data_IF_970978122376
#
_entry.id   IF_970978122376
#
_cell.length_a   1.000
_cell.length_b   1.000
_cell.length_c   1.000
_cell.angle_alpha   90.00
_cell.angle_beta   90.00
_cell.angle_gamma   90.00
#
_symmetry.space_group_name_H-M   'P 1'
#
loop_
_entity.id
_entity.type
_entity.pdbx_description
1 polymer ?
#
# COMPACT_ATOMS: atom_id res chain seq x y z
N UNK A 1 -0.30 12.68 -5.75
CA UNK A 1 -0.11 13.30 -7.52
C UNK A 1 -0.35 15.25 -7.09
N UNK A 2 -0.35 16.42 -6.83
CA UNK A 2 1.47 16.77 -7.83
C UNK A 2 1.77 18.13 -6.50
N UNK A 3 3.27 18.19 -6.42
CA UNK A 3 3.75 19.36 -6.25
C UNK A 3 3.51 20.04 -7.35
N UNK A 4 3.90 21.60 -6.31
CA UNK A 4 3.24 22.88 -6.93
C UNK A 4 4.34 23.51 -8.14
N UNK A 5 3.56 24.37 -9.28
CA UNK A 5 4.38 25.04 -9.71
C UNK A 5 5.17 26.34 -9.68
N UNK A 6 6.57 26.69 -9.38
CA UNK A 6 6.68 27.90 -8.84
C UNK A 6 7.09 28.49 -10.32
N UNK A 7 6.28 29.67 -10.97
CA UNK A 7 6.58 30.63 -12.06
C UNK A 7 7.69 31.40 -11.42
N UNK A 8 8.57 31.37 -12.36
CA UNK A 8 9.54 32.69 -12.75
C UNK A 8 9.25 34.24 -12.86
N UNK A 9 10.35 34.76 -12.92
CA UNK A 9 9.97 36.26 -13.32
C UNK A 9 9.64 37.83 -13.03
N UNK A 10 10.52 38.93 -12.98
CA UNK A 10 10.25 39.84 -13.19
C UNK A 10 10.80 40.48 -11.92
N UNK A 11 12.19 41.38 -11.67
CA UNK A 11 12.89 42.32 -13.11
C UNK A 11 12.03 43.74 -12.64
N UNK A 12 12.55 44.69 -12.34
CA UNK A 12 12.18 46.04 -12.43
C UNK A 12 12.92 46.41 -11.05
N UNK A 13 14.09 47.13 -11.27
CA UNK A 13 14.47 48.85 -12.11
C UNK A 13 13.67 49.89 -11.86
N UNK A 14 14.42 50.93 -11.49
CA UNK A 14 14.34 52.23 -11.25
C UNK A 14 14.58 52.45 -9.28
N UNK A 15 15.24 53.59 -8.88
CA UNK A 15 15.52 54.53 -9.53
C UNK A 15 16.54 55.27 -8.35
N UNK A 16 17.66 56.63 -9.13
CA UNK A 16 17.80 58.28 -9.23
C UNK A 16 18.79 57.96 -7.84
N UNK A 17 20.40 58.09 -7.98
CA UNK A 17 20.99 59.54 -8.56
C UNK A 17 21.74 59.87 -7.16
N UNK A 18 21.99 61.32 -7.37
CA UNK A 18 23.63 60.92 -7.47
C UNK A 18 24.48 61.53 -6.53
N UNK A 19 25.74 61.15 -6.77
CA UNK A 19 27.07 62.45 -5.71
C UNK A 19 28.52 61.73 -6.97
N UNK A 20 28.65 63.21 -7.23
CA UNK A 20 30.47 63.48 -7.60
C UNK A 20 30.87 62.81 -8.45
N UNK A 21 31.04 63.01 -9.96
CA UNK A 21 31.95 63.30 -11.01
C UNK A 21 32.94 64.33 -10.16
N UNK A 22 33.89 63.97 -10.16
CA UNK A 22 35.57 65.16 -10.18
C UNK A 22 36.34 64.62 -10.81
N UNK A 23 36.77 64.90 -11.87
CA UNK A 23 37.64 65.01 -12.76
C UNK A 23 39.51 64.50 -11.88
N UNK A 24 39.94 63.14 -12.15
CA UNK A 24 41.20 63.28 -12.46
C UNK A 24 41.34 62.52 -13.74
N UNK A 25 42.09 63.18 -14.62
CA UNK A 25 42.14 62.87 -16.29
C UNK A 25 43.82 62.35 -16.16
N UNK A 26 43.77 61.49 -16.74
CA UNK A 26 44.85 61.02 -17.26
C UNK A 26 45.87 59.66 -16.85
N UNK A 27 45.71 58.30 -17.08
CA UNK A 27 46.14 57.53 -16.67
C UNK A 27 45.66 56.13 -17.70
N UNK A 28 45.97 56.22 -18.83
CA UNK A 28 45.15 55.46 -19.64
C UNK A 28 46.57 54.38 -19.71
N UNK A 29 46.58 53.62 -19.12
CA UNK A 29 47.58 52.37 -18.56
C UNK A 29 46.71 51.02 -18.54
N UNK A 30 46.60 50.39 -19.91
CA UNK A 30 46.18 49.18 -19.88
C UNK A 30 45.61 47.90 -18.23
N UNK A 31 44.50 48.28 -18.39
CA UNK A 31 44.34 47.32 -17.15
C UNK A 31 44.47 46.35 -17.81
N UNK A 32 45.54 45.46 -17.78
CA UNK A 32 46.44 44.39 -18.12
C UNK A 32 46.30 43.81 -16.61
N UNK A 33 46.11 42.55 -16.11
CA UNK A 33 45.99 41.93 -14.69
C UNK A 33 47.61 42.15 -14.30
N UNK A 34 48.04 42.90 -13.51
CA UNK A 34 49.95 42.43 -12.93
C UNK A 34 49.65 41.53 -12.46
N UNK A 35 50.66 41.03 -12.79
CA UNK A 35 51.15 39.85 -12.32
C UNK A 35 51.01 39.64 -10.74
N UNK A 36 50.41 39.15 -9.82
CA UNK A 36 49.99 38.94 -8.65
C UNK A 36 51.68 39.56 -7.59
N UNK A 37 52.38 38.70 -8.32
CA UNK A 37 53.94 38.58 -7.32
C UNK A 37 54.67 39.66 -7.64
N UNK A 38 54.10 40.78 -8.80
CA UNK A 38 54.93 42.01 -8.98
C UNK A 38 54.38 42.94 -8.05
N UNK A 39 52.97 42.89 -7.67
CA UNK A 39 52.05 43.71 -6.92
C UNK A 39 52.86 43.20 -5.60
N UNK A 40 52.68 41.94 -5.01
CA UNK A 40 53.21 41.94 -3.82
C UNK A 40 54.62 41.97 -3.48
N UNK A 41 55.74 42.01 -4.38
CA UNK A 41 56.55 42.56 -4.62
C UNK A 41 56.96 44.13 -4.64
N UNK A 42 56.10 45.01 -4.69
CA UNK A 42 56.08 46.16 -4.63
C UNK A 42 55.18 46.95 -3.22
N UNK A 43 53.97 45.98 -3.24
CA UNK A 43 53.62 46.70 -1.78
C UNK A 43 54.61 45.94 -0.63
N UNK A 44 55.43 45.35 -0.13
CA UNK A 44 56.42 44.70 0.67
C UNK A 44 57.71 45.48 0.68
N UNK A 45 57.41 45.97 -0.32
CA UNK A 45 59.27 46.64 -0.85
C UNK A 45 58.64 48.58 0.03
N UNK A 46 57.22 48.37 -0.15
CA UNK A 46 56.76 49.82 0.55
C UNK A 46 56.20 49.45 1.69
N UNK A 47 55.66 48.47 2.34
CA UNK A 47 55.31 48.10 3.65
C UNK A 47 56.02 46.58 3.90
N UNK A 48 57.21 46.29 4.96
CA UNK A 48 57.53 45.00 5.13
C UNK A 48 56.76 44.19 5.84
N UNK A 49 55.57 44.72 7.01
CA UNK A 49 54.96 44.28 8.39
C UNK A 49 53.81 43.78 7.64
N UNK A 50 53.46 44.02 5.91
CA UNK A 50 52.22 43.55 5.23
C UNK A 50 52.28 41.64 5.27
N UNK A 51 53.54 41.25 4.85
CA UNK A 51 54.15 40.30 4.75
C UNK A 51 53.50 38.97 5.79
N UNK A 52 53.36 39.73 6.85
CA UNK A 52 52.52 38.67 7.84
C UNK A 52 50.92 38.72 7.68
N UNK A 53 50.42 40.03 6.87
CA UNK A 53 48.50 39.81 7.02
C UNK A 53 48.64 38.85 5.12
N UNK A 54 49.90 38.60 4.35
CA UNK A 54 49.72 37.79 3.24
C UNK A 54 49.89 36.65 3.81
N UNK A 55 50.97 36.42 4.65
CA UNK A 55 51.09 34.50 4.97
C UNK A 55 49.65 34.18 5.66
N UNK A 56 49.17 34.94 6.28
CA UNK A 56 47.51 34.77 7.11
C UNK A 56 46.37 34.98 6.04
N UNK A 57 46.41 35.83 4.99
CA UNK A 57 46.11 35.19 3.86
C UNK A 57 45.99 34.05 3.30
N UNK A 58 47.26 33.53 3.33
CA UNK A 58 47.63 32.23 2.13
C UNK A 58 47.27 31.66 3.01
N UNK A 59 47.35 31.22 4.28
CA UNK A 59 46.57 30.08 5.34
C UNK A 59 45.03 30.19 5.24
N UNK A 60 44.63 31.10 5.30
CA UNK A 60 43.46 31.12 5.64
C UNK A 60 42.73 30.61 3.94
N UNK A 61 43.42 31.30 3.03
CA UNK A 61 43.11 30.29 1.53
C UNK A 61 42.73 29.14 1.47
N UNK A 62 44.38 28.35 1.78
CA UNK A 62 44.85 27.34 1.90
C UNK A 62 43.57 26.20 2.64
N UNK A 63 43.13 26.66 4.17
CA UNK A 63 41.99 26.30 4.79
C UNK A 63 40.65 25.96 4.19
N UNK A 64 39.96 27.20 3.63
CA UNK A 64 39.60 27.39 2.72
C UNK A 64 39.18 26.33 1.32
N UNK A 65 40.28 26.35 0.77
CA UNK A 65 40.50 24.58 -0.72
C UNK A 65 40.09 23.98 0.12
N UNK A 66 40.99 23.48 1.88
CA UNK A 66 40.88 22.34 2.21
C UNK A 66 39.31 21.94 2.43
N UNK A 67 38.80 22.97 3.21
CA UNK A 67 37.05 22.91 3.88
C UNK A 67 36.12 22.39 2.44
N UNK A 68 36.17 22.91 1.18
CA UNK A 68 35.47 23.38 0.12
C UNK A 68 36.04 21.75 -0.90
N UNK A 69 37.31 20.89 -0.30
CA UNK A 69 37.21 19.36 -1.14
C UNK A 69 36.48 18.53 0.04
N UNK A 70 36.72 18.73 1.11
CA UNK A 70 36.01 18.11 1.96
C UNK A 70 34.35 17.90 2.56
N UNK A 71 33.94 19.14 1.92
CA UNK A 71 32.30 19.22 1.49
C UNK A 71 31.99 18.21 0.26
N UNK A 72 32.78 18.92 -0.77
CA UNK A 72 32.52 18.09 -2.01
C UNK A 72 33.26 16.44 -2.22
N UNK A 73 33.39 15.59 -1.08
CA UNK A 73 33.47 14.73 -0.76
C UNK A 73 32.80 14.19 -0.17
N UNK A 74 32.51 14.79 1.07
CA UNK A 74 31.17 14.41 1.93
C UNK A 74 29.92 14.63 0.86
N UNK A 75 30.20 15.50 -0.24
CA UNK A 75 28.53 15.78 -0.36
C UNK A 75 28.56 14.33 -1.73
N UNK A 76 29.76 14.24 -2.48
CA UNK A 76 29.42 12.88 -3.25
C UNK A 76 29.62 11.75 -2.74
N UNK A 77 29.66 11.29 -1.56
CA UNK A 77 29.68 10.36 -0.65
C UNK A 77 27.81 10.33 -0.42
N UNK A 78 27.46 11.46 -0.25
CA UNK A 78 26.01 11.26 0.34
C UNK A 78 25.23 10.98 -0.51
N UNK A 79 25.65 11.49 -2.01
CA UNK A 79 24.93 11.52 -3.30
C UNK A 79 24.64 9.72 -3.78
N UNK A 80 25.88 9.23 -3.61
CA UNK A 80 26.34 7.94 -3.51
C UNK A 80 25.40 6.89 -3.25
N UNK A 81 25.40 7.30 -1.38
CA UNK A 81 24.42 6.52 -0.38
C UNK A 81 22.90 6.30 -0.96
N UNK A 82 22.58 8.32 -1.41
CA UNK A 82 21.61 8.20 -1.93
C UNK A 82 21.22 7.46 -2.79
N UNK A 83 21.85 6.93 -3.51
CA UNK A 83 21.48 6.22 -5.02
C UNK A 83 21.64 5.06 -4.85
N UNK A 84 22.65 4.33 -4.04
CA UNK A 84 22.52 3.13 -3.59
C UNK A 84 21.24 2.77 -2.65
N UNK A 85 20.56 3.58 -1.53
CA UNK A 85 19.80 3.39 -0.26
C UNK A 85 18.35 3.00 -1.93
N UNK A 86 18.36 3.92 -2.87
CA UNK A 86 17.31 3.78 -3.93
C UNK A 86 17.18 2.61 -4.69
N UNK A 87 18.13 1.81 -5.07
CA UNK A 87 18.19 0.90 -5.70
C UNK A 87 17.74 -0.15 -4.72
N UNK A 88 17.98 -0.37 -3.42
CA UNK A 88 18.18 -0.95 -2.16
C UNK A 88 16.45 -1.31 -1.77
N UNK A 89 15.99 -0.30 -1.77
CA UNK A 89 14.55 0.06 -1.81
C UNK A 89 13.69 -0.22 -2.95
N UNK A 90 14.08 -0.04 -4.08
CA UNK A 90 13.42 -0.38 -5.48
C UNK A 90 13.58 -2.30 -5.25
N UNK A 91 14.73 -2.68 -4.78
CA UNK A 91 15.03 -4.62 -4.91
C UNK A 91 14.41 -5.06 -3.79
N UNK A 92 14.14 -4.13 -2.67
CA UNK A 92 13.61 -4.87 -1.68
C UNK A 92 11.65 -4.86 -1.86
N UNK A 93 11.02 -3.75 -2.43
CA UNK A 93 9.94 -3.84 -2.77
C UNK A 93 9.43 -4.31 -3.89
N UNK A 94 10.72 -4.71 -4.70
CA UNK A 94 10.28 -5.77 -5.75
C UNK A 94 10.30 -7.35 -5.20
N UNK A 95 11.23 -7.66 -4.55
CA UNK A 95 11.06 -9.00 -3.54
C UNK A 95 9.98 -9.29 -2.66
N UNK A 96 9.47 -7.84 -1.89
CA UNK A 96 8.20 -8.19 -1.14
C UNK A 96 7.14 -8.36 -1.93
N UNK A 97 6.90 -7.93 -3.15
CA UNK A 97 5.89 -7.99 -4.22
C UNK A 97 5.81 -9.13 -4.66
N UNK A 98 6.99 -10.18 -4.54
CA UNK A 98 7.43 -11.28 -5.67
C UNK A 98 7.05 -12.25 -4.76
N UNK A 99 6.97 -12.23 -3.44
CA UNK A 99 7.00 -12.82 -2.10
C UNK A 99 5.10 -13.02 -2.09
N UNK A 100 4.59 -12.33 -1.79
CA UNK A 100 3.05 -11.77 -1.93
C UNK A 100 2.48 -12.12 -2.89
N UNK A 101 2.91 -11.98 -3.78
CA UNK A 101 2.38 -12.70 -5.41
C UNK A 101 2.25 -14.40 -4.86
N UNK A 102 3.35 -14.74 -5.18
CA UNK A 102 3.58 -16.17 -4.50
C UNK A 102 2.83 -16.47 -3.26
N UNK A 103 2.59 -15.82 -2.61
CA UNK A 103 2.01 -16.94 -1.17
C UNK A 103 0.81 -16.47 -1.59
N UNK A 104 0.20 -15.64 -2.48
CA UNK A 104 -1.56 -15.46 -3.19
C UNK A 104 -1.21 -16.67 -4.09
N UNK A 105 -0.56 -17.15 -4.49
CA UNK A 105 -0.98 -17.72 -5.62
C UNK A 105 -0.78 -19.57 -5.16
N UNK A 106 -0.07 -19.65 -3.78
CA UNK A 106 -0.27 -20.72 -3.04
C UNK A 106 -1.56 -21.22 -2.60
N UNK A 107 -1.83 -20.27 -1.95
CA UNK A 107 -3.45 -19.94 -1.11
C UNK A 107 -4.75 -20.62 -2.05
N UNK A 108 -4.07 -19.97 -3.50
CA UNK A 108 -5.30 -19.92 -4.28
C UNK A 108 -6.26 -21.24 -4.80
N UNK A 109 -5.27 -22.45 -4.77
CA UNK A 109 -6.06 -23.76 -4.82
C UNK A 109 -7.16 -24.01 -3.11
N UNK A 110 -6.56 -23.49 -2.45
CA UNK A 110 -7.31 -23.94 -0.96
C UNK A 110 -8.64 -22.89 -1.05
N UNK A 111 -8.53 -21.39 -1.63
CA UNK A 111 -9.58 -20.84 -1.59
C UNK A 111 -10.63 -21.53 -3.24
N UNK A 112 -10.04 -21.92 -3.95
CA UNK A 112 -10.97 -22.76 -4.57
C UNK A 112 -12.22 -23.75 -4.33
N UNK A 113 -10.92 -24.77 -3.75
CA UNK A 113 -11.66 -25.83 -3.44
C UNK A 113 -12.83 -25.09 -1.78
N UNK A 114 -12.39 -24.51 -1.13
CA UNK A 114 -13.43 -24.05 -0.65
C UNK A 114 -14.55 -23.40 -0.63
N UNK A 115 -14.38 -22.53 -1.60
CA UNK A 115 -15.09 -22.31 -2.52
C UNK A 115 -16.63 -23.10 -3.06
N UNK A 116 -15.78 -24.02 -3.56
CA UNK A 116 -16.29 -25.15 -4.44
C UNK A 116 -17.35 -26.30 -2.80
N UNK A 117 -16.74 -26.24 -1.66
CA UNK A 117 -16.90 -26.96 -0.97
C UNK A 117 -18.43 -26.00 -0.33
N UNK A 118 -17.74 -24.79 -0.45
CA UNK A 118 -19.73 -24.08 -0.17
C UNK A 118 -20.65 -23.95 -1.00
N UNK A 119 -20.15 -23.98 -2.05
CA UNK A 119 -21.52 -24.01 -3.28
C UNK A 119 -21.70 -24.95 -3.18
N UNK A 120 -21.55 -26.45 -3.06
CA UNK A 120 -21.90 -27.93 -2.66
C UNK A 120 -22.86 -28.21 -1.67
N UNK A 121 -22.28 -27.52 -0.29
CA UNK A 121 -22.55 -27.56 1.02
C UNK A 121 -24.06 -26.35 0.78
N UNK A 122 -24.46 -25.63 0.10
CA UNK A 122 -25.09 -24.60 0.20
C UNK A 122 -26.55 -25.31 -0.76
N UNK A 123 -25.86 -26.01 -1.96
CA UNK A 123 -26.95 -26.04 -2.86
C UNK A 123 -27.46 -27.84 -2.19
N UNK A 124 -26.83 -28.36 -1.17
CA UNK A 124 -27.56 -29.25 -0.64
C UNK A 124 -28.19 -29.25 0.24
N UNK A 125 -27.91 -28.06 1.12
CA UNK A 125 -28.46 -27.35 2.16
C UNK A 125 -29.73 -27.11 1.55
N UNK A 126 -29.98 -26.33 0.78
CA UNK A 126 -31.13 -25.49 -0.15
C UNK A 126 -32.18 -27.08 -0.76
N UNK A 127 -31.56 -28.08 -1.22
CA UNK A 127 -32.03 -29.18 -1.64
C UNK A 127 -32.73 -29.89 -0.23
N UNK A 128 -32.24 -30.30 0.90
CA UNK A 128 -32.75 -30.40 2.01
C UNK A 128 -34.11 -30.00 2.88
N UNK A 129 -33.71 -28.78 2.56
CA UNK A 129 -34.97 -27.39 2.77
C UNK A 129 -36.30 -27.76 1.91
N UNK A 130 -35.98 -27.76 0.61
CA UNK A 130 -36.86 -28.07 -0.29
C UNK A 130 -37.94 -29.58 -0.34
N UNK A 131 -36.78 -30.79 0.01
CA UNK A 131 -37.60 -32.03 0.77
C UNK A 131 -38.02 -32.41 1.88
N UNK A 132 -37.85 -30.94 3.07
CA UNK A 132 -38.82 -31.00 4.33
C UNK A 132 -39.66 -30.45 3.77
N UNK A 133 -39.73 -29.69 3.11
CA UNK A 133 -41.17 -28.49 2.97
C UNK A 133 -41.62 -29.33 2.16
N UNK A 134 -41.50 -30.33 1.25
CA UNK A 134 -42.47 -31.10 0.42
C UNK A 134 -43.29 -32.31 1.55
N UNK A 135 -42.20 -32.64 2.47
CA UNK A 135 -42.61 -33.52 3.04
C UNK A 135 -43.46 -33.12 4.37
N UNK A 136 -43.52 -32.27 5.06
CA UNK A 136 -44.33 -31.03 6.22
C UNK A 136 -45.46 -30.62 4.97
N UNK A 137 -45.66 -30.49 3.37
CA UNK A 137 -47.24 -30.27 2.80
C UNK A 137 -47.97 -31.81 3.28
N UNK A 138 -47.15 -32.80 2.40
CA UNK A 138 -47.70 -34.27 2.65
C UNK A 138 -48.22 -34.41 4.16
N UNK A 139 -47.56 -34.71 4.98
CA UNK A 139 -48.13 -34.67 6.30
C UNK A 139 -49.19 -34.00 6.59
N UNK A 140 -49.26 -32.38 6.30
CA UNK A 140 -50.47 -31.63 6.92
C UNK A 140 -51.80 -32.25 5.91
N UNK A 141 -51.56 -32.85 4.00
CA UNK A 141 -52.87 -33.26 3.39
C UNK A 141 -53.33 -34.75 4.27
N UNK A 142 -52.30 -35.87 4.55
CA UNK A 142 -52.42 -36.55 5.03
C UNK A 142 -53.39 -36.92 6.50
N UNK A 143 -53.03 -35.64 8.01
CA UNK A 143 -53.43 -35.35 8.48
C UNK A 143 -55.05 -34.66 8.47
N UNK A 144 -54.85 -34.09 7.47
CA UNK A 144 -55.94 -33.33 7.26
C UNK A 144 -57.18 -34.25 6.54
N UNK A 145 -56.61 -35.51 5.67
CA UNK A 145 -57.67 -36.32 5.65
C UNK A 145 -57.97 -37.20 6.47
N UNK A 146 -57.43 -37.39 7.20
CA UNK A 146 -57.08 -38.59 8.44
C UNK A 146 -58.65 -37.76 9.40
N UNK A 147 -58.77 -36.13 9.62
CA UNK A 147 -59.59 -35.49 10.32
C UNK A 147 -60.97 -34.86 9.58
N UNK A 148 -61.03 -35.29 8.28
CA UNK A 148 -62.36 -35.36 7.65
C UNK A 148 -63.26 -36.00 7.87
N UNK A 149 -64.66 -35.05 8.87
CA UNK A 149 -65.54 -35.55 9.12
C UNK A 149 -66.35 -36.49 8.28
N UNK A 150 -66.13 -36.11 7.33
CA UNK A 150 -66.93 -36.68 6.05
C UNK A 150 -66.39 -38.39 5.50
N UNK A 151 -65.54 -38.43 5.60
CA UNK A 151 -64.53 -39.56 5.50
C UNK A 151 -64.69 -41.03 6.37
N UNK A 152 -65.52 -41.35 5.64
CA UNK A 152 -65.57 -43.41 6.25
C UNK A 152 -63.96 -44.34 6.01
N UNK A 153 -63.27 -44.17 7.32
CA UNK A 153 -62.74 -45.10 7.20
C UNK A 153 -62.29 -46.18 8.27
N UNK A 154 -62.14 -47.41 7.59
CA UNK A 154 -62.20 -48.91 8.64
C UNK A 154 -60.68 -48.21 9.98
N UNK A 155 -61.13 -49.00 11.19
CA UNK A 155 -59.91 -48.79 12.24
C UNK A 155 -58.72 -49.54 11.59
N UNK A 156 -58.57 -50.05 10.91
CA UNK A 156 -57.52 -50.44 10.01
C UNK A 156 -56.72 -49.56 9.21
N UNK A 157 -57.63 -49.10 8.01
CA UNK A 157 -56.83 -48.10 7.73
C UNK A 157 -56.39 -46.62 8.10
N UNK A 158 -57.37 -46.34 9.17
CA UNK A 158 -56.74 -45.39 10.05
C UNK A 158 -55.43 -45.75 10.77
N UNK A 159 -55.24 -46.70 11.42
CA UNK A 159 -54.23 -46.91 11.95
C UNK A 159 -52.90 -47.00 10.77
N UNK A 160 -53.21 -47.50 9.43
CA UNK A 160 -52.18 -47.48 8.72
C UNK A 160 -51.72 -46.48 8.37
N UNK A 161 -52.51 -45.47 7.87
CA UNK A 161 -52.23 -43.84 8.12
C UNK A 161 -51.84 -43.19 8.44
N UNK A 162 -52.30 -43.41 10.01
CA UNK A 162 -51.53 -43.04 10.84
C UNK A 162 -50.12 -43.29 11.36
N UNK A 163 -49.88 -44.82 10.90
CA UNK A 163 -48.31 -44.74 10.71
C UNK A 163 -47.64 -44.37 9.84
N UNK A 164 -48.30 -43.78 9.13
CA UNK A 164 -47.48 -43.44 7.54
C UNK A 164 -47.43 -41.74 7.89
N UNK A 165 -48.32 -41.55 8.88
CA UNK A 165 -47.61 -40.01 9.20
C UNK A 165 -46.33 -39.56 10.29
N UNK A 166 -46.45 -40.86 11.11
CA UNK A 166 -45.64 -40.58 11.85
C UNK A 166 -44.19 -41.38 11.56
N UNK A 167 -44.03 -42.19 10.55
CA UNK A 167 -43.00 -42.57 9.38
C UNK A 167 -42.38 -41.28 8.99
N UNK A 168 -43.19 -40.51 8.58
CA UNK A 168 -42.80 -39.12 7.53
C UNK A 168 -42.42 -38.06 8.47
N UNK A 169 -43.12 -38.02 10.07
CA UNK A 169 -42.39 -37.54 11.34
C UNK A 169 -41.13 -37.65 11.55
N UNK A 170 -40.48 -38.81 11.70
CA UNK A 170 -39.43 -39.61 11.79
C UNK A 170 -38.12 -38.83 10.77
N UNK A 171 -38.80 -39.45 9.80
CA UNK A 171 -37.81 -38.53 8.32
C UNK A 171 -37.75 -36.89 8.35
N UNK A 172 -38.93 -36.27 8.97
CA UNK A 172 -38.85 -34.74 8.90
C UNK A 172 -37.68 -34.21 10.03
N UNK A 173 -38.15 -35.35 11.14
CA UNK A 173 -36.45 -34.92 12.11
C UNK A 173 -35.70 -35.10 11.66
N UNK A 174 -35.30 -36.37 11.22
CA UNK A 174 -34.10 -37.09 10.83
C UNK A 174 -33.56 -35.64 9.15
N UNK A 175 -34.23 -34.83 8.64
CA UNK A 175 -33.99 -34.15 7.84
C UNK A 175 -33.33 -32.75 8.52
N UNK A 176 -34.40 -32.39 9.48
CA UNK A 176 -33.84 -31.13 10.20
C UNK A 176 -32.70 -31.14 11.52
N UNK A 177 -32.30 -32.59 11.95
CA UNK A 177 -30.37 -32.67 12.17
C UNK A 177 -29.50 -32.50 11.24
N UNK A 178 -29.75 -33.01 9.91
CA UNK A 178 -29.09 -33.21 8.95
C UNK A 178 -28.95 -31.57 8.08
N UNK A 179 -29.59 -30.88 7.99
CA UNK A 179 -29.67 -29.49 7.71
C UNK A 179 -29.09 -28.38 8.95
N UNK A 180 -29.37 -28.71 10.06
CA UNK A 180 -28.25 -28.06 11.06
C UNK A 180 -26.94 -28.47 11.12
N UNK A 181 -26.33 -29.92 10.44
CA UNK A 181 -25.37 -29.80 10.21
C UNK A 181 -24.71 -29.15 9.66
N UNK A 182 -25.35 -29.00 8.17
CA UNK A 182 -25.04 -28.59 6.81
C UNK A 182 -24.87 -26.97 7.30
N UNK A 183 -26.08 -26.69 8.09
CA UNK A 183 -25.88 -24.86 8.17
C UNK A 183 -24.63 -24.74 8.85
N UNK A 184 -24.48 -25.88 10.02
CA UNK A 184 -22.98 -24.92 10.69
C UNK A 184 -21.64 -25.65 9.81
N UNK A 185 -21.64 -26.62 9.44
CA UNK A 185 -20.71 -26.62 7.93
C UNK A 185 -20.44 -25.60 7.28
N UNK A 186 -21.76 -24.98 6.00
CA UNK A 186 -21.65 -23.61 5.46
C UNK A 186 -21.38 -22.49 6.42
N UNK A 187 -21.63 -22.54 7.46
CA UNK A 187 -21.10 -21.34 8.71
C UNK A 187 -19.27 -21.33 8.95
N UNK A 188 -19.23 -22.51 8.61
CA UNK A 188 -17.28 -22.69 8.84
C UNK A 188 -16.67 -22.49 7.32
N UNK A 189 -17.26 -23.03 6.58
CA UNK A 189 -16.56 -22.81 5.24
C UNK A 189 -16.64 -21.23 5.06
N UNK A 190 -17.79 -20.40 5.32
CA UNK A 190 -17.52 -18.80 4.80
C UNK A 190 -16.83 -18.45 6.13
N UNK A 191 -16.41 -18.95 7.29
CA UNK A 191 -15.12 -18.41 8.29
C UNK A 191 -13.92 -18.96 7.43
N UNK A 192 -14.03 -20.19 6.89
CA UNK A 192 -12.38 -20.20 6.37
C UNK A 192 -12.26 -19.86 5.13
N UNK A 193 -13.01 -18.93 4.39
CA UNK A 193 -12.80 -18.26 3.29
C UNK A 193 -13.00 -16.82 3.34
N UNK A 194 -13.37 -16.11 4.67
CA UNK A 194 -12.54 -14.99 5.17
C UNK A 194 -11.36 -14.59 5.79
N UNK A 195 -10.98 -15.98 6.65
CA UNK A 195 -9.34 -15.57 7.03
C UNK A 195 -8.35 -15.89 6.10
N UNK A 196 -8.64 -16.52 4.90
CA UNK A 196 -7.93 -16.93 3.52
C UNK A 196 -7.98 -15.44 2.77
N UNK A 197 -8.79 -14.34 2.90
CA UNK A 197 -8.85 -13.32 1.92
C UNK A 197 -8.61 -12.09 2.50
N UNK A 198 -8.13 -12.47 4.04
CA UNK A 198 -7.57 -11.42 4.69
C UNK A 198 -6.01 -11.33 4.90
#
# INVERSE_FOLDING_TARGET
MAQPRIRSLGAGLLCLRPLTMILLAAGLASCAPAKRDDLIKEVLKADPEFSAVLEKHRELSSRIETAKRELELKRTTIERNISQLRKDLAAAATSARAKTSEIKKRMEPDQQRLTMALSLSSEELRAKRIQRASLGRSIAQLRKALNRKDAVWTPEERVRQQAQVDEMLKDAARLDGEMTGLKQNVRLLKIKLLLIKL
#
